data_IF_174591558570
#
_entry.id   IF_174591558570
#
_cell.length_a   1.000
_cell.length_b   1.000
_cell.length_c   1.000
_cell.angle_alpha   90.00
_cell.angle_beta   90.00
_cell.angle_gamma   90.00
#
_symmetry.space_group_name_H-M   'P 1'
#
loop_
_entity.id
_entity.type
_entity.pdbx_description
1 polymer ?
2 non-polymer ?
3 non-polymer ?
4 non-polymer ?
5 non-polymer ?
6 non-polymer ?
7 non-polymer ?
8 water ?
#
# COMPACT_ATOMS: atom_id res chain seq x y z
N UNK A 4 -9.57 -10.14 -17.50
CA UNK A 4 -8.16 -10.62 -17.33
C UNK A 4 -7.51 -9.84 -16.13
N UNK A 5 -6.88 -10.59 -15.24
CA UNK A 5 -6.10 -10.07 -14.12
C UNK A 5 -4.63 -10.22 -14.43
N UNK A 6 -3.90 -9.14 -14.24
CA UNK A 6 -2.45 -9.23 -14.36
C UNK A 6 -1.78 -9.61 -13.05
N UNK A 7 -0.57 -10.19 -13.12
CA UNK A 7 0.19 -10.46 -11.91
C UNK A 7 1.66 -10.22 -12.22
N UNK A 8 2.33 -9.48 -11.34
CA UNK A 8 3.78 -9.28 -11.47
C UNK A 8 4.47 -9.81 -10.20
N UNK A 9 5.55 -10.56 -10.42
CA UNK A 9 6.43 -11.11 -9.38
C UNK A 9 7.77 -11.39 -10.01
N UNK A 10 8.84 -10.97 -9.33
CA UNK A 10 10.19 -11.23 -9.79
C UNK A 10 11.09 -11.62 -8.61
N UNK A 11 11.65 -12.82 -8.67
CA UNK A 11 12.53 -13.39 -7.61
C UNK A 11 13.67 -12.46 -7.25
N UNK A 12 14.12 -11.64 -8.20
CA UNK A 12 15.26 -10.71 -7.94
C UNK A 12 14.98 -9.73 -6.76
N UNK A 13 13.70 -9.48 -6.48
CA UNK A 13 13.31 -8.63 -5.34
C UNK A 13 13.56 -9.31 -3.96
N UNK A 14 13.85 -10.62 -3.97
CA UNK A 14 14.32 -11.35 -2.77
C UNK A 14 15.75 -10.96 -2.34
N UNK A 15 16.50 -10.32 -3.23
CA UNK A 15 17.93 -10.05 -2.97
C UNK A 15 18.23 -9.01 -1.89
N UNK A 16 17.32 -8.05 -1.72
CA UNK A 16 17.29 -7.12 -0.60
C UNK A 16 17.20 -7.95 0.71
N UNK A 17 18.17 -7.78 1.61
CA UNK A 17 18.20 -8.57 2.85
C UNK A 17 18.91 -7.81 3.93
N UNK A 18 18.69 -8.25 5.17
CA UNK A 18 19.34 -7.67 6.35
C UNK A 18 20.56 -8.57 6.68
N UNK A 19 21.76 -8.06 6.43
CA UNK A 19 22.94 -8.91 6.60
C UNK A 19 23.31 -9.05 8.07
N UNK A 20 22.74 -8.23 8.94
CA UNK A 20 23.01 -8.32 10.36
C UNK A 20 21.99 -9.16 11.13
N UNK A 21 20.81 -9.39 10.55
CA UNK A 21 19.74 -10.06 11.29
C UNK A 21 18.87 -10.76 10.25
N UNK A 22 19.20 -12.03 9.99
CA UNK A 22 18.52 -12.75 8.92
C UNK A 22 17.10 -13.14 9.31
N UNK A 23 16.74 -12.95 10.58
CA UNK A 23 15.38 -13.14 11.06
C UNK A 23 14.57 -11.82 11.12
N UNK A 24 15.15 -10.70 10.67
CA UNK A 24 14.37 -9.45 10.57
C UNK A 24 13.02 -9.68 9.81
N UNK A 25 11.90 -9.13 10.32
CA UNK A 25 10.56 -9.56 9.79
C UNK A 25 10.31 -9.21 8.31
N UNK A 26 10.99 -8.21 7.77
CA UNK A 26 10.79 -7.86 6.35
C UNK A 26 11.68 -8.78 5.48
N UNK A 27 11.26 -10.03 5.38
CA UNK A 27 12.02 -11.15 4.82
C UNK A 27 11.93 -11.27 3.32
N UNK A 28 13.05 -11.65 2.66
CA UNK A 28 12.99 -12.05 1.24
C UNK A 28 11.84 -13.01 0.91
N UNK A 29 11.58 -13.95 1.79
CA UNK A 29 10.54 -14.96 1.55
C UNK A 29 9.11 -14.46 1.71
N UNK A 30 8.93 -13.21 2.16
CA UNK A 30 7.55 -12.63 2.11
C UNK A 30 6.97 -12.77 0.66
N UNK A 31 7.75 -12.40 -0.35
CA UNK A 31 7.19 -12.40 -1.73
C UNK A 31 7.18 -13.81 -2.36
N UNK A 32 8.20 -14.62 -2.07
CA UNK A 32 8.21 -16.00 -2.65
C UNK A 32 7.12 -16.88 -2.05
N UNK A 33 6.80 -16.68 -0.76
CA UNK A 33 5.71 -17.44 -0.14
C UNK A 33 4.37 -17.01 -0.73
N UNK A 34 4.15 -15.72 -0.89
CA UNK A 34 2.89 -15.26 -1.51
C UNK A 34 2.77 -15.84 -2.93
N UNK A 35 3.85 -15.73 -3.70
CA UNK A 35 3.82 -16.27 -5.06
C UNK A 35 3.54 -17.80 -5.06
N UNK A 36 4.25 -18.55 -4.20
CA UNK A 36 4.07 -20.04 -4.17
C UNK A 36 2.62 -20.35 -3.81
N UNK A 37 2.02 -19.56 -2.92
CA UNK A 37 0.61 -19.79 -2.57
C UNK A 37 -0.36 -19.59 -3.73
N UNK A 38 -0.08 -18.60 -4.59
CA UNK A 38 -0.91 -18.34 -5.78
C UNK A 38 -0.76 -19.54 -6.72
N UNK A 39 0.44 -20.10 -6.80
CA UNK A 39 0.65 -21.33 -7.59
C UNK A 39 -0.15 -22.52 -7.04
N UNK A 40 -0.04 -22.76 -5.72
CA UNK A 40 -0.82 -23.79 -5.05
C UNK A 40 -2.31 -23.68 -5.22
N UNK A 41 -2.86 -22.47 -5.14
CA UNK A 41 -4.30 -22.28 -5.29
C UNK A 41 -4.71 -22.23 -6.75
N UNK A 42 -3.75 -22.39 -7.66
CA UNK A 42 -4.00 -22.40 -9.11
C UNK A 42 -4.48 -21.04 -9.64
N UNK A 43 -4.12 -19.98 -8.92
CA UNK A 43 -4.45 -18.59 -9.29
C UNK A 43 -3.47 -18.07 -10.31
N UNK A 44 -2.20 -18.46 -10.15
CA UNK A 44 -1.13 -17.99 -11.02
C UNK A 44 -1.42 -18.26 -12.50
N UNK A 45 -1.90 -19.47 -12.81
CA UNK A 45 -2.11 -19.84 -14.21
C UNK A 45 -3.35 -19.16 -14.79
N UNK A 46 -4.17 -18.52 -13.96
CA UNK A 46 -5.35 -17.78 -14.43
C UNK A 46 -5.05 -16.30 -14.75
N UNK A 47 -3.86 -15.85 -14.35
CA UNK A 47 -3.43 -14.48 -14.53
C UNK A 47 -2.55 -14.28 -15.74
N UNK A 48 -2.61 -13.07 -16.29
CA UNK A 48 -1.65 -12.64 -17.28
C UNK A 48 -0.39 -12.15 -16.56
N UNK A 49 0.74 -12.76 -16.89
CA UNK A 49 1.98 -12.41 -16.25
C UNK A 49 2.59 -11.13 -16.82
N UNK A 50 2.78 -10.13 -15.96
CA UNK A 50 3.38 -8.85 -16.39
C UNK A 50 4.84 -8.84 -15.97
N UNK A 51 5.73 -8.45 -16.86
CA UNK A 51 7.15 -8.46 -16.44
C UNK A 51 7.54 -7.35 -15.50
N UNK A 52 8.51 -7.62 -14.60
CA UNK A 52 9.07 -6.58 -13.78
C UNK A 52 9.98 -5.80 -14.68
N UNK A 53 10.30 -4.58 -14.29
CA UNK A 53 11.34 -3.80 -14.95
C UNK A 53 11.85 -2.86 -13.89
N UNK A 54 13.01 -2.26 -14.14
CA UNK A 54 13.49 -1.20 -13.28
C UNK A 54 12.73 0.09 -13.56
N UNK A 55 12.34 0.79 -12.52
CA UNK A 55 11.98 2.18 -12.60
C UNK A 55 13.24 2.93 -13.06
N UNK A 56 13.05 4.00 -13.82
CA UNK A 56 14.17 4.90 -14.16
C UNK A 56 14.30 5.99 -13.12
N UNK A 57 15.48 6.62 -13.05
CA UNK A 57 15.70 7.78 -12.17
C UNK A 57 14.77 8.95 -12.46
N UNK A 58 14.42 9.12 -13.73
CA UNK A 58 13.44 10.11 -14.10
C UNK A 58 12.08 9.82 -13.49
N UNK A 59 11.65 8.57 -13.55
CA UNK A 59 10.41 8.15 -12.88
C UNK A 59 10.44 8.39 -11.37
N UNK A 60 11.57 8.05 -10.73
CA UNK A 60 11.72 8.33 -9.30
C UNK A 60 11.56 9.79 -8.96
N UNK A 61 12.02 10.68 -9.85
CA UNK A 61 11.90 12.12 -9.66
C UNK A 61 10.47 12.61 -9.73
N UNK A 62 9.54 11.73 -10.12
CA UNK A 62 8.15 12.13 -10.04
C UNK A 62 7.72 12.47 -8.62
N UNK A 63 8.34 11.80 -7.64
CA UNK A 63 8.02 12.01 -6.25
C UNK A 63 9.24 12.31 -5.36
N UNK A 64 10.46 11.95 -5.79
CA UNK A 64 11.62 12.03 -4.89
C UNK A 64 12.63 13.07 -5.33
N UNK A 65 13.29 13.71 -4.37
CA UNK A 65 14.38 14.64 -4.69
C UNK A 65 15.55 13.93 -5.35
N UNK A 66 16.32 14.67 -6.16
CA UNK A 66 17.52 14.12 -6.74
C UNK A 66 18.55 13.68 -5.68
N UNK A 67 18.64 14.43 -4.58
CA UNK A 67 19.55 14.06 -3.47
C UNK A 67 19.17 12.70 -2.86
N UNK A 68 17.86 12.43 -2.66
CA UNK A 68 17.43 11.16 -2.08
C UNK A 68 17.74 9.98 -3.01
N UNK A 69 17.43 10.13 -4.31
CA UNK A 69 17.71 9.09 -5.30
C UNK A 69 19.20 8.74 -5.32
N UNK A 70 20.00 9.79 -5.36
CA UNK A 70 21.47 9.74 -5.39
C UNK A 70 22.06 9.03 -4.17
N UNK A 71 21.64 9.45 -2.99
CA UNK A 71 22.02 8.79 -1.72
C UNK A 71 21.66 7.27 -1.75
N UNK A 72 20.41 6.94 -2.05
CA UNK A 72 20.05 5.51 -2.12
C UNK A 72 20.85 4.75 -3.18
N UNK A 73 21.01 5.35 -4.36
CA UNK A 73 21.76 4.70 -5.42
C UNK A 73 23.22 4.42 -5.01
N UNK A 74 23.85 5.36 -4.29
CA UNK A 74 25.26 5.23 -3.85
C UNK A 74 25.48 4.02 -2.91
N UNK A 75 24.39 3.55 -2.27
CA UNK A 75 24.44 2.39 -1.37
C UNK A 75 24.85 1.11 -2.08
N UNK A 76 24.71 1.10 -3.41
CA UNK A 76 24.98 -0.06 -4.25
C UNK A 76 26.43 -0.60 -4.19
N UNK A 77 27.33 0.37 -3.98
CA UNK A 77 28.78 0.25 -3.90
C UNK A 77 29.30 0.61 -2.49
N UNK A 78 28.63 0.08 -1.48
CA UNK A 78 29.08 0.25 -0.07
C UNK A 78 29.46 -1.05 0.60
N UNK A 79 30.43 -0.94 1.51
CA UNK A 79 30.86 -2.08 2.33
C UNK A 79 29.90 -2.17 3.53
N UNK A 80 29.84 -3.33 4.21
CA UNK A 80 28.82 -3.46 5.25
C UNK A 80 28.73 -2.28 6.25
N UNK A 81 29.88 -1.78 6.68
CA UNK A 81 29.96 -0.70 7.67
C UNK A 81 29.22 0.56 7.23
N UNK A 82 29.35 0.90 5.96
CA UNK A 82 28.74 2.11 5.43
C UNK A 82 27.26 1.91 5.13
N UNK A 83 26.92 0.71 4.72
CA UNK A 83 25.50 0.29 4.63
C UNK A 83 24.80 0.46 5.96
N UNK A 84 25.41 -0.06 7.03
CA UNK A 84 24.92 0.15 8.40
C UNK A 84 24.80 1.63 8.76
N UNK A 85 25.86 2.41 8.55
CA UNK A 85 25.80 3.86 8.84
C UNK A 85 24.71 4.64 8.10
N UNK A 86 24.58 4.37 6.79
CA UNK A 86 23.53 5.01 5.97
C UNK A 86 22.12 4.61 6.42
N UNK A 87 21.89 3.33 6.61
CA UNK A 87 20.56 2.86 7.06
C UNK A 87 20.15 3.51 8.35
N UNK A 88 21.12 3.63 9.26
CA UNK A 88 20.94 4.24 10.57
C UNK A 88 20.64 5.74 10.54
N UNK A 89 20.87 6.40 9.40
CA UNK A 89 20.42 7.80 9.27
C UNK A 89 18.90 7.93 9.13
N UNK A 90 18.24 6.80 8.86
CA UNK A 90 16.78 6.79 8.76
C UNK A 90 16.15 6.10 9.95
N UNK A 91 14.84 6.25 10.10
CA UNK A 91 14.07 5.43 11.02
C UNK A 91 13.72 4.06 10.38
N UNK A 92 14.16 2.97 11.02
CA UNK A 92 13.83 1.58 10.61
C UNK A 92 14.13 1.23 9.15
N UNK A 93 15.41 1.32 8.78
CA UNK A 93 15.86 0.96 7.46
C UNK A 93 17.09 0.07 7.59
N UNK A 94 17.07 -1.07 6.91
CA UNK A 94 18.31 -1.81 6.64
C UNK A 94 18.56 -1.78 5.13
N UNK A 95 19.84 -1.71 4.75
CA UNK A 95 20.27 -1.63 3.37
C UNK A 95 21.31 -2.70 3.11
N UNK A 96 21.18 -3.38 1.97
CA UNK A 96 22.20 -4.25 1.42
C UNK A 96 22.61 -3.70 0.03
N UNK A 97 23.59 -4.36 -0.62
CA UNK A 97 24.07 -3.90 -1.92
C UNK A 97 22.98 -4.03 -3.00
N UNK A 98 21.98 -4.88 -2.75
CA UNK A 98 20.94 -5.15 -3.73
C UNK A 98 19.72 -4.26 -3.52
N UNK A 99 19.69 -3.45 -2.46
CA UNK A 99 18.43 -2.78 -2.03
C UNK A 99 17.91 -1.78 -3.06
N UNK A 100 18.81 -0.92 -3.54
CA UNK A 100 18.43 0.04 -4.58
C UNK A 100 17.80 -0.64 -5.81
N UNK A 101 18.43 -1.71 -6.30
CA UNK A 101 17.92 -2.48 -7.45
C UNK A 101 16.51 -2.99 -7.14
N UNK A 102 16.35 -3.56 -5.95
CA UNK A 102 15.05 -4.15 -5.61
C UNK A 102 13.96 -3.08 -5.49
N UNK A 103 14.33 -1.93 -4.94
CA UNK A 103 13.39 -0.82 -4.85
C UNK A 103 13.00 -0.34 -6.25
N UNK A 104 13.97 -0.29 -7.17
CA UNK A 104 13.66 0.07 -8.58
C UNK A 104 12.73 -0.94 -9.20
N UNK A 105 13.00 -2.24 -8.98
CA UNK A 105 12.12 -3.28 -9.51
C UNK A 105 10.71 -3.23 -8.94
N UNK A 106 10.56 -2.90 -7.65
CA UNK A 106 9.22 -2.87 -7.09
C UNK A 106 8.42 -1.75 -7.77
N UNK A 107 9.05 -0.58 -7.94
CA UNK A 107 8.38 0.55 -8.62
C UNK A 107 8.07 0.26 -10.11
N UNK A 108 9.06 -0.23 -10.83
CA UNK A 108 8.91 -0.52 -12.26
C UNK A 108 7.87 -1.59 -12.51
N UNK A 109 7.79 -2.57 -11.61
CA UNK A 109 6.75 -3.59 -11.71
C UNK A 109 5.36 -3.00 -11.63
N UNK A 110 5.19 -2.07 -10.70
CA UNK A 110 3.88 -1.42 -10.54
C UNK A 110 3.55 -0.51 -11.74
N UNK A 111 4.56 0.16 -12.29
CA UNK A 111 4.36 0.97 -13.49
C UNK A 111 3.87 0.10 -14.64
N UNK A 112 4.47 -1.07 -14.84
CA UNK A 112 4.11 -1.93 -15.96
C UNK A 112 2.73 -2.44 -15.67
N UNK A 113 2.42 -2.65 -14.39
CA UNK A 113 1.04 -3.13 -14.13
C UNK A 113 0.00 -2.01 -14.41
N UNK A 114 0.31 -0.78 -14.00
CA UNK A 114 -0.63 0.32 -14.18
C UNK A 114 -0.80 0.55 -15.71
N UNK A 115 0.30 0.41 -16.47
CA UNK A 115 0.25 0.54 -17.92
C UNK A 115 -0.64 -0.55 -18.54
N UNK A 116 -0.51 -1.79 -18.04
CA UNK A 116 -1.29 -2.92 -18.55
C UNK A 116 -2.76 -2.68 -18.32
N UNK A 117 -3.10 -2.04 -17.20
CA UNK A 117 -4.50 -1.75 -16.92
C UNK A 117 -5.01 -0.60 -17.84
N UNK A 118 -4.22 0.46 -17.95
CA UNK A 118 -4.67 1.65 -18.65
C UNK A 118 -4.65 1.52 -20.18
N UNK A 119 -3.80 0.64 -20.72
CA UNK A 119 -3.85 0.28 -22.15
C UNK A 119 -4.93 -0.78 -22.41
N UNK A 120 -5.59 -1.25 -21.36
CA UNK A 120 -6.62 -2.28 -21.48
C UNK A 120 -6.14 -3.69 -21.78
N UNK A 121 -4.86 -3.98 -21.54
CA UNK A 121 -4.36 -5.37 -21.65
C UNK A 121 -4.97 -6.26 -20.56
N UNK A 122 -5.18 -5.70 -19.37
CA UNK A 122 -5.82 -6.38 -18.22
C UNK A 122 -6.85 -5.42 -17.59
N UNK A 123 -7.85 -5.97 -16.91
CA UNK A 123 -8.83 -5.17 -16.17
C UNK A 123 -8.21 -4.66 -14.85
N UNK A 124 -7.43 -5.51 -14.18
CA UNK A 124 -6.93 -5.21 -12.82
C UNK A 124 -5.67 -6.03 -12.63
N UNK A 125 -4.95 -5.85 -11.51
CA UNK A 125 -3.66 -6.52 -11.37
C UNK A 125 -3.18 -6.59 -9.92
N UNK A 126 -2.25 -7.51 -9.65
CA UNK A 126 -1.64 -7.65 -8.34
C UNK A 126 -0.13 -7.59 -8.49
N UNK A 127 0.54 -6.87 -7.58
CA UNK A 127 2.00 -6.69 -7.66
C UNK A 127 2.60 -7.26 -6.37
N UNK A 128 3.34 -8.37 -6.48
CA UNK A 128 3.83 -9.06 -5.29
C UNK A 128 5.27 -8.59 -5.20
N UNK A 129 5.47 -7.50 -4.47
CA UNK A 129 6.75 -6.72 -4.57
C UNK A 129 7.34 -6.40 -3.20
N UNK A 130 8.66 -6.15 -3.14
CA UNK A 130 9.35 -5.65 -1.92
C UNK A 130 10.65 -5.06 -2.42
N UNK A 131 11.28 -4.16 -1.66
CA UNK A 131 10.79 -3.61 -0.37
C UNK A 131 9.51 -2.76 -0.54
N UNK A 132 8.73 -2.55 0.54
CA UNK A 132 7.54 -1.72 0.45
C UNK A 132 7.83 -0.22 0.23
N UNK A 133 6.77 0.58 0.21
CA UNK A 133 6.83 1.97 -0.27
C UNK A 133 6.25 3.09 0.59
N UNK A 134 5.17 2.81 1.29
CA UNK A 134 4.33 3.90 1.76
C UNK A 134 4.86 4.82 2.87
N UNK A 135 5.97 4.45 3.55
CA UNK A 135 6.60 5.36 4.50
C UNK A 135 7.63 6.24 3.84
N UNK A 136 8.01 5.91 2.60
CA UNK A 136 9.04 6.76 1.93
C UNK A 136 8.48 8.14 1.58
N UNK A 137 9.29 9.16 1.87
CA UNK A 137 8.91 10.58 1.72
C UNK A 137 9.68 11.07 0.51
N UNK A 138 9.37 12.28 0.03
CA UNK A 138 10.13 12.92 -1.07
C UNK A 138 11.63 12.86 -0.84
N UNK A 139 12.06 13.19 0.38
CA UNK A 139 13.48 13.42 0.69
C UNK A 139 14.15 12.33 1.50
N UNK A 140 13.36 11.36 1.96
CA UNK A 140 13.87 10.39 2.90
C UNK A 140 13.24 9.00 2.84
N UNK A 141 14.06 8.01 3.21
CA UNK A 141 13.67 6.62 3.40
C UNK A 141 13.13 6.46 4.84
N UNK A 142 12.29 5.45 5.08
CA UNK A 142 11.66 5.26 6.36
C UNK A 142 10.98 3.92 6.43
N UNK A 143 11.11 3.19 7.54
CA UNK A 143 10.14 2.09 7.81
C UNK A 143 10.10 1.04 6.71
N UNK A 144 11.29 0.54 6.34
CA UNK A 144 11.50 -0.54 5.33
C UNK A 144 11.35 -0.07 3.87
N UNK A 145 10.96 1.19 3.70
CA UNK A 145 10.64 1.80 2.41
C UNK A 145 11.71 2.79 1.90
N UNK A 146 12.08 2.65 0.64
CA UNK A 146 13.12 3.54 0.03
C UNK A 146 12.51 4.58 -0.88
N UNK A 147 11.59 4.15 -1.74
CA UNK A 147 10.86 5.03 -2.67
C UNK A 147 9.41 4.68 -2.54
N UNK A 148 8.54 5.68 -2.71
CA UNK A 148 7.13 5.44 -2.50
C UNK A 148 6.50 4.87 -3.77
N UNK A 149 6.55 3.55 -3.88
CA UNK A 149 6.02 2.81 -4.98
C UNK A 149 4.55 3.18 -5.38
N UNK A 150 3.62 3.18 -4.44
CA UNK A 150 2.24 3.57 -4.78
C UNK A 150 2.11 5.02 -5.24
N UNK A 151 2.84 5.95 -4.60
CA UNK A 151 2.77 7.40 -4.94
C UNK A 151 3.34 7.59 -6.35
N UNK A 152 4.49 6.93 -6.59
CA UNK A 152 5.16 6.96 -7.91
C UNK A 152 4.24 6.45 -9.02
N UNK A 153 3.50 5.38 -8.70
CA UNK A 153 2.60 4.67 -9.64
C UNK A 153 1.43 5.59 -10.02
N UNK A 154 0.91 6.32 -9.04
CA UNK A 154 -0.12 7.29 -9.34
C UNK A 154 0.41 8.41 -10.28
N UNK A 155 1.62 8.92 -10.01
CA UNK A 155 2.20 9.93 -10.90
C UNK A 155 2.56 9.36 -12.26
N UNK A 156 3.07 8.12 -12.26
CA UNK A 156 3.35 7.45 -13.52
C UNK A 156 2.06 7.34 -14.38
N UNK A 157 0.95 6.91 -13.78
CA UNK A 157 -0.34 6.81 -14.45
C UNK A 157 -0.83 8.13 -15.00
N UNK A 158 -0.59 9.21 -14.24
CA UNK A 158 -0.95 10.56 -14.70
C UNK A 158 -0.10 10.98 -15.87
N UNK A 159 1.17 10.57 -15.89
CA UNK A 159 2.10 10.95 -16.96
C UNK A 159 1.79 10.31 -18.33
N UNK A 160 0.96 9.25 -18.36
CA UNK A 160 0.58 8.56 -19.61
C UNK A 160 -0.87 8.71 -19.96
N UNK A 161 -1.60 9.52 -19.17
CA UNK A 161 -3.03 9.70 -19.46
C UNK A 161 -3.34 11.20 -19.40
N UNK A 162 -3.73 11.69 -18.23
CA UNK A 162 -3.72 13.14 -17.99
C UNK A 162 -3.20 13.49 -16.61
N UNK A 163 -2.55 14.65 -16.56
CA UNK A 163 -1.95 15.15 -15.32
C UNK A 163 -2.86 15.08 -14.12
N UNK A 164 -4.15 15.41 -14.31
CA UNK A 164 -5.18 15.41 -13.22
C UNK A 164 -6.02 14.15 -13.19
N UNK A 165 -5.53 13.06 -13.80
CA UNK A 165 -6.22 11.75 -13.65
C UNK A 165 -6.56 11.50 -12.18
N UNK A 166 -7.82 11.14 -11.88
CA UNK A 166 -8.24 10.96 -10.50
C UNK A 166 -7.82 9.58 -10.01
N UNK A 167 -6.84 9.56 -9.08
CA UNK A 167 -6.33 8.27 -8.57
C UNK A 167 -6.74 8.14 -7.09
N UNK A 168 -7.45 7.07 -6.74
CA UNK A 168 -7.67 6.71 -5.35
C UNK A 168 -6.63 5.76 -4.86
N UNK A 169 -5.98 6.13 -3.73
CA UNK A 169 -5.10 5.15 -3.06
C UNK A 169 -5.77 4.77 -1.74
N UNK A 170 -6.14 3.50 -1.62
CA UNK A 170 -6.60 2.94 -0.35
C UNK A 170 -5.43 2.23 0.29
N UNK A 171 -5.06 2.66 1.52
CA UNK A 171 -3.91 2.12 2.19
C UNK A 171 -4.48 1.33 3.40
N UNK A 172 -4.56 0.00 3.25
CA UNK A 172 -5.05 -0.84 4.33
C UNK A 172 -3.95 -1.59 5.10
N UNK A 173 -2.66 -1.32 4.82
CA UNK A 173 -1.60 -1.69 5.73
C UNK A 173 -1.97 -1.18 7.15
N UNK A 174 -1.56 -1.88 8.19
CA UNK A 174 -1.95 -1.48 9.55
C UNK A 174 -1.29 -0.15 10.00
N UNK A 175 -0.21 0.23 9.29
CA UNK A 175 0.48 1.49 9.57
C UNK A 175 0.02 2.64 8.71
N UNK A 176 0.09 3.87 9.21
CA UNK A 176 -0.18 5.04 8.38
C UNK A 176 0.87 5.24 7.32
N UNK A 177 0.45 5.54 6.08
CA UNK A 177 1.39 5.81 5.01
C UNK A 177 1.74 7.27 5.03
N UNK A 178 2.64 7.66 5.94
CA UNK A 178 2.98 9.06 6.14
C UNK A 178 3.53 9.65 4.85
N UNK A 179 4.32 8.85 4.12
CA UNK A 179 4.97 9.32 2.91
C UNK A 179 3.95 9.63 1.82
N UNK A 180 2.99 8.73 1.61
CA UNK A 180 1.88 8.95 0.67
C UNK A 180 1.01 10.17 1.03
N UNK A 181 0.59 10.22 2.28
CA UNK A 181 -0.16 11.40 2.74
C UNK A 181 0.57 12.71 2.37
N UNK A 182 1.85 12.76 2.72
CA UNK A 182 2.62 14.02 2.56
C UNK A 182 2.86 14.40 1.09
N UNK A 183 3.18 13.41 0.27
CA UNK A 183 3.37 13.60 -1.16
C UNK A 183 2.15 14.23 -1.81
N UNK A 184 0.94 13.78 -1.42
CA UNK A 184 -0.31 14.26 -2.02
C UNK A 184 -1.13 15.25 -1.18
N UNK A 185 -0.55 15.78 -0.12
CA UNK A 185 -1.31 16.53 0.88
C UNK A 185 -2.02 17.78 0.30
N UNK A 186 -1.42 18.41 -0.71
CA UNK A 186 -2.03 19.57 -1.39
C UNK A 186 -2.72 19.22 -2.71
N UNK A 187 -2.92 17.93 -2.97
CA UNK A 187 -3.30 17.48 -4.29
C UNK A 187 -4.76 17.01 -4.32
N UNK A 188 -5.61 17.59 -5.17
CA UNK A 188 -7.00 17.07 -5.24
C UNK A 188 -7.19 15.99 -6.32
N UNK A 189 -6.12 15.61 -7.00
CA UNK A 189 -6.20 14.58 -8.05
C UNK A 189 -5.95 13.18 -7.50
N UNK A 190 -5.34 13.13 -6.30
CA UNK A 190 -5.03 11.85 -5.66
C UNK A 190 -5.69 11.81 -4.29
N UNK A 191 -6.79 11.06 -4.17
CA UNK A 191 -7.47 10.89 -2.91
C UNK A 191 -6.74 9.78 -2.13
N UNK A 192 -6.25 10.13 -0.95
CA UNK A 192 -5.57 9.19 -0.06
C UNK A 192 -6.44 8.82 1.09
N UNK A 193 -6.76 7.52 1.19
CA UNK A 193 -7.55 7.00 2.29
C UNK A 193 -6.75 5.92 2.98
N UNK A 194 -6.39 6.21 4.24
CA UNK A 194 -5.66 5.22 5.07
C UNK A 194 -6.49 4.74 6.28
N UNK A 195 -6.48 3.42 6.52
CA UNK A 195 -6.95 2.85 7.77
C UNK A 195 -5.69 2.41 8.47
N UNK A 196 -5.59 2.67 9.77
CA UNK A 196 -4.36 2.35 10.48
C UNK A 196 -4.54 2.39 11.97
N UNK A 197 -3.75 1.56 12.63
CA UNK A 197 -3.65 1.59 14.09
C UNK A 197 -2.90 2.87 14.48
N UNK A 198 -3.47 3.59 15.45
CA UNK A 198 -2.98 4.91 15.85
C UNK A 198 -2.65 4.93 17.32
N UNK A 199 -3.61 4.52 18.16
CA UNK A 199 -3.41 4.44 19.64
C UNK A 199 -2.98 5.82 20.16
N UNK A 200 -3.62 6.90 19.70
CA UNK A 200 -3.35 8.27 20.19
C UNK A 200 -1.89 8.60 20.01
N UNK A 201 -1.29 8.02 18.99
CA UNK A 201 0.11 8.33 18.71
C UNK A 201 1.11 7.34 19.27
N UNK A 202 0.65 6.30 19.95
CA UNK A 202 1.60 5.35 20.54
C UNK A 202 2.08 4.32 19.49
N UNK A 203 1.36 4.25 18.37
CA UNK A 203 1.67 3.25 17.34
C UNK A 203 2.50 3.90 16.23
N UNK A 204 3.58 3.24 15.80
CA UNK A 204 4.41 3.71 14.68
C UNK A 204 3.57 4.16 13.45
N UNK A 205 3.87 5.27 12.76
CA UNK A 205 5.10 6.07 12.96
C UNK A 205 4.99 7.17 14.05
N UNK A 206 4.02 7.09 14.95
CA UNK A 206 4.06 7.91 16.21
C UNK A 206 3.92 9.42 16.00
N UNK A 207 3.20 9.80 14.96
CA UNK A 207 2.97 11.20 14.63
C UNK A 207 1.48 11.50 14.59
N UNK A 208 1.09 12.69 15.06
CA UNK A 208 -0.29 13.16 14.93
C UNK A 208 -0.72 13.41 13.48
N UNK A 209 0.24 13.37 12.56
CA UNK A 209 -0.08 13.45 11.09
C UNK A 209 -1.08 12.37 10.67
N UNK A 210 -1.04 11.23 11.38
CA UNK A 210 -2.03 10.13 11.17
C UNK A 210 -3.39 10.37 11.75
N UNK A 211 -3.64 11.48 12.48
CA UNK A 211 -5.01 11.58 13.08
C UNK A 211 -6.13 11.95 12.10
N UNK A 212 -7.40 11.75 12.50
CA UNK A 212 -8.54 11.96 11.57
C UNK A 212 -8.77 13.42 11.14
N UNK A 213 -8.22 14.37 11.91
CA UNK A 213 -8.42 15.77 11.59
C UNK A 213 -7.40 16.27 10.56
N UNK A 214 -6.53 15.38 10.07
CA UNK A 214 -5.62 15.78 9.00
C UNK A 214 -6.33 15.46 7.68
N UNK A 215 -6.97 16.49 7.09
CA UNK A 215 -7.99 16.27 6.01
C UNK A 215 -7.45 16.70 4.63
N UNK A 216 -6.19 17.13 4.57
CA UNK A 216 -5.64 17.68 3.33
C UNK A 216 -5.38 19.19 3.48
N UNK A 217 -4.55 19.75 2.59
CA UNK A 217 -4.15 21.17 2.69
C UNK A 217 -4.37 21.91 1.36
N UNK A 218 -4.77 23.18 1.43
CA UNK A 218 -4.92 24.00 0.21
C UNK A 218 -5.96 23.42 -0.73
N UNK A 219 -5.63 23.31 -2.02
CA UNK A 219 -6.62 22.70 -2.93
C UNK A 219 -6.87 21.21 -2.60
N UNK A 220 -5.99 20.60 -1.80
CA UNK A 220 -6.17 19.19 -1.37
C UNK A 220 -7.03 18.99 -0.14
N UNK A 221 -7.66 20.06 0.35
CA UNK A 221 -8.47 19.94 1.51
C UNK A 221 -9.72 19.06 1.23
N UNK A 222 -9.87 18.02 2.04
CA UNK A 222 -10.93 17.01 1.87
C UNK A 222 -10.40 15.76 1.18
N UNK A 223 -9.18 15.80 0.67
CA UNK A 223 -8.69 14.68 -0.17
C UNK A 223 -7.67 13.80 0.57
N UNK A 224 -7.68 13.86 1.88
CA UNK A 224 -6.84 13.01 2.70
C UNK A 224 -7.73 12.50 3.81
N UNK A 225 -7.91 11.18 3.90
CA UNK A 225 -8.92 10.63 4.81
C UNK A 225 -8.16 9.60 5.67
N UNK A 226 -7.92 9.99 6.93
CA UNK A 226 -7.30 9.11 7.96
C UNK A 226 -8.35 8.47 8.86
N UNK A 227 -8.33 7.13 8.93
CA UNK A 227 -9.24 6.36 9.75
C UNK A 227 -8.35 5.70 10.83
N UNK A 228 -8.21 6.39 11.99
CA UNK A 228 -7.26 5.91 12.99
C UNK A 228 -7.94 5.03 14.06
N UNK A 229 -7.39 3.84 14.29
CA UNK A 229 -7.91 2.92 15.33
C UNK A 229 -7.22 3.14 16.67
N UNK A 230 -8.01 3.14 17.73
CA UNK A 230 -7.43 3.24 19.12
C UNK A 230 -8.10 2.21 19.99
N UNK A 231 -7.39 1.69 20.99
CA UNK A 231 -8.07 0.78 21.94
C UNK A 231 -7.93 -0.69 21.57
N UNK A 232 -6.76 -1.09 21.05
CA UNK A 232 -6.40 -2.51 20.88
C UNK A 232 -6.97 -3.18 19.60
N UNK A 233 -7.10 -4.51 19.63
CA UNK A 233 -7.34 -5.28 18.39
C UNK A 233 -8.61 -4.90 17.70
N UNK A 234 -8.53 -4.77 16.37
CA UNK A 234 -9.66 -4.58 15.49
C UNK A 234 -9.64 -5.73 14.47
N UNK A 235 -10.75 -5.97 13.79
CA UNK A 235 -10.83 -7.12 12.85
C UNK A 235 -11.85 -6.87 11.75
N UNK A 236 -12.40 -7.94 11.16
CA UNK A 236 -13.37 -7.79 10.10
C UNK A 236 -14.54 -6.82 10.36
N UNK A 237 -15.20 -6.89 11.53
CA UNK A 237 -16.35 -5.98 11.66
C UNK A 237 -15.99 -4.50 11.53
N UNK A 238 -14.89 -4.09 12.14
CA UNK A 238 -14.46 -2.71 12.16
C UNK A 238 -14.03 -2.26 10.76
N UNK A 239 -13.29 -3.12 10.07
CA UNK A 239 -12.88 -2.84 8.68
C UNK A 239 -14.04 -2.76 7.73
N UNK A 240 -14.98 -3.72 7.83
CA UNK A 240 -16.18 -3.68 7.01
C UNK A 240 -17.02 -2.42 7.27
N UNK A 241 -17.11 -2.03 8.54
CA UNK A 241 -17.88 -0.82 8.90
C UNK A 241 -17.22 0.44 8.36
N UNK A 242 -15.89 0.53 8.45
CA UNK A 242 -15.22 1.68 7.91
C UNK A 242 -15.37 1.80 6.37
N UNK A 243 -15.32 0.66 5.66
CA UNK A 243 -15.53 0.66 4.22
C UNK A 243 -16.96 1.08 3.89
N UNK A 244 -17.90 0.53 4.64
CA UNK A 244 -19.33 0.89 4.46
C UNK A 244 -19.66 2.39 4.72
N UNK A 245 -19.26 2.90 5.87
CA UNK A 245 -19.55 4.29 6.22
C UNK A 245 -18.70 5.35 5.58
N UNK A 246 -17.43 5.03 5.28
CA UNK A 246 -16.43 6.05 4.93
C UNK A 246 -15.75 5.79 3.59
N UNK A 247 -15.05 4.64 3.46
CA UNK A 247 -14.23 4.39 2.27
C UNK A 247 -15.06 4.42 0.99
N UNK A 248 -16.17 3.68 0.98
CA UNK A 248 -16.88 3.50 -0.28
C UNK A 248 -17.74 4.71 -0.62
N UNK A 249 -18.41 5.33 0.39
CA UNK A 249 -19.16 6.53 -0.04
C UNK A 249 -18.25 7.69 -0.54
N UNK A 250 -17.11 7.90 0.10
CA UNK A 250 -16.18 8.95 -0.34
C UNK A 250 -15.62 8.60 -1.74
N UNK A 251 -15.19 7.34 -1.88
CA UNK A 251 -14.66 6.84 -3.15
C UNK A 251 -15.64 7.05 -4.31
N UNK A 252 -16.91 6.64 -4.12
CA UNK A 252 -17.92 6.84 -5.18
C UNK A 252 -18.12 8.30 -5.55
N UNK A 253 -18.15 9.16 -4.54
CA UNK A 253 -18.25 10.59 -4.79
C UNK A 253 -17.04 11.13 -5.55
N UNK A 254 -15.83 10.65 -5.22
CA UNK A 254 -14.65 11.06 -5.92
C UNK A 254 -14.61 10.58 -7.38
N UNK A 255 -15.19 9.40 -7.62
CA UNK A 255 -15.22 8.78 -8.95
C UNK A 255 -13.82 8.61 -9.52
N UNK A 256 -12.97 7.80 -8.84
CA UNK A 256 -11.59 7.57 -9.30
C UNK A 256 -11.54 7.00 -10.74
N UNK A 257 -10.48 7.30 -11.47
CA UNK A 257 -10.30 6.72 -12.80
C UNK A 257 -9.32 5.55 -12.71
N UNK A 258 -8.64 5.43 -11.55
CA UNK A 258 -7.71 4.31 -11.24
C UNK A 258 -7.68 4.14 -9.71
N UNK A 259 -7.76 2.90 -9.22
CA UNK A 259 -7.59 2.58 -7.79
C UNK A 259 -6.26 1.87 -7.57
N UNK A 260 -5.42 2.39 -6.66
CA UNK A 260 -4.31 1.66 -6.17
C UNK A 260 -4.53 1.28 -4.75
N UNK A 261 -4.21 0.03 -4.40
CA UNK A 261 -4.32 -0.39 -3.02
C UNK A 261 -2.91 -0.50 -2.48
N UNK A 262 -2.59 0.33 -1.47
CA UNK A 262 -1.37 0.08 -0.66
C UNK A 262 -1.71 -1.09 0.28
N UNK A 263 -1.46 -2.33 -0.20
CA UNK A 263 -2.09 -3.51 0.44
C UNK A 263 -1.04 -4.15 1.34
N UNK A 264 -0.83 -3.58 2.53
CA UNK A 264 -0.05 -4.29 3.52
C UNK A 264 -0.97 -5.32 4.10
N UNK A 265 -0.40 -6.41 4.56
CA UNK A 265 -1.23 -7.43 5.18
C UNK A 265 -0.84 -7.62 6.64
N UNK A 266 -0.42 -6.52 7.29
CA UNK A 266 -0.02 -6.59 8.68
C UNK A 266 -1.15 -6.27 9.61
N UNK A 267 -2.35 -5.98 9.08
CA UNK A 267 -3.55 -5.95 9.94
C UNK A 267 -4.13 -7.37 10.03
N UNK A 268 -3.47 -8.34 9.43
CA UNK A 268 -3.98 -9.73 9.39
C UNK A 268 -3.93 -10.44 10.73
N UNK A 269 -4.94 -11.28 10.98
CA UNK A 269 -4.87 -12.28 12.06
C UNK A 269 -3.51 -13.01 11.96
N UNK A 270 -2.80 -13.06 13.07
CA UNK A 270 -1.49 -13.75 13.14
C UNK A 270 -0.26 -12.84 12.97
N UNK A 271 -0.47 -11.59 12.54
CA UNK A 271 0.69 -10.70 12.35
C UNK A 271 1.28 -10.35 13.71
N UNK A 272 2.61 -10.56 13.91
CA UNK A 272 3.20 -10.30 15.22
C UNK A 272 3.42 -8.78 15.48
N UNK A 273 3.41 -7.96 14.42
CA UNK A 273 3.63 -6.53 14.56
C UNK A 273 2.31 -5.74 14.60
N UNK A 274 1.29 -6.17 13.88
CA UNK A 274 0.07 -5.37 13.81
C UNK A 274 -0.92 -5.52 14.96
N UNK A 275 -0.97 -6.71 15.51
CA UNK A 275 -1.92 -7.04 16.63
C UNK A 275 -3.39 -6.99 16.31
N UNK A 276 -3.74 -7.02 15.02
CA UNK A 276 -5.13 -7.03 14.58
C UNK A 276 -5.57 -8.39 14.07
N UNK A 277 -6.84 -8.52 13.67
CA UNK A 277 -7.41 -9.84 13.34
C UNK A 277 -8.22 -9.86 12.05
N UNK A 278 -7.83 -9.04 11.07
CA UNK A 278 -8.49 -9.07 9.76
C UNK A 278 -8.22 -10.45 9.11
N UNK A 279 -9.28 -11.11 8.63
CA UNK A 279 -9.13 -12.48 8.07
C UNK A 279 -8.92 -12.45 6.58
N UNK A 280 -8.48 -13.59 5.96
CA UNK A 280 -8.33 -13.61 4.48
C UNK A 280 -9.66 -13.28 3.78
N UNK A 281 -10.78 -13.79 4.34
CA UNK A 281 -12.14 -13.51 3.87
C UNK A 281 -12.50 -12.01 4.00
N UNK A 282 -12.08 -11.38 5.10
CA UNK A 282 -12.20 -9.93 5.22
C UNK A 282 -11.53 -9.18 4.08
N UNK A 283 -10.26 -9.50 3.80
CA UNK A 283 -9.54 -8.82 2.73
C UNK A 283 -10.19 -9.09 1.37
N UNK A 284 -10.74 -10.30 1.21
CA UNK A 284 -11.48 -10.60 -0.01
C UNK A 284 -12.64 -9.66 -0.15
N UNK A 285 -13.42 -9.48 0.93
CA UNK A 285 -14.56 -8.53 0.86
C UNK A 285 -14.13 -7.09 0.60
N UNK A 286 -13.01 -6.66 1.17
CA UNK A 286 -12.55 -5.29 0.92
C UNK A 286 -12.19 -5.11 -0.58
N UNK A 287 -11.47 -6.09 -1.12
CA UNK A 287 -11.09 -6.09 -2.55
C UNK A 287 -12.36 -6.01 -3.40
N UNK A 288 -13.26 -6.95 -3.15
CA UNK A 288 -14.51 -7.03 -3.91
C UNK A 288 -15.23 -5.68 -3.96
N UNK A 289 -15.31 -4.96 -2.82
CA UNK A 289 -15.93 -3.62 -2.78
C UNK A 289 -15.17 -2.63 -3.66
N UNK A 290 -13.83 -2.60 -3.56
CA UNK A 290 -13.06 -1.67 -4.37
C UNK A 290 -13.20 -1.89 -5.90
N UNK A 291 -13.44 -3.14 -6.26
CA UNK A 291 -13.66 -3.53 -7.69
C UNK A 291 -14.83 -2.83 -8.34
N UNK A 292 -15.79 -2.33 -7.53
CA UNK A 292 -16.95 -1.59 -8.03
C UNK A 292 -16.57 -0.15 -8.45
N UNK A 293 -15.31 0.23 -8.26
CA UNK A 293 -14.88 1.56 -8.58
C UNK A 293 -14.05 1.57 -9.84
N UNK A 294 -13.99 2.74 -10.47
CA UNK A 294 -13.11 3.03 -11.61
C UNK A 294 -13.27 1.99 -12.74
N UNK A 295 -14.50 1.51 -12.97
CA UNK A 295 -14.74 0.45 -13.97
C UNK A 295 -13.83 -0.78 -13.73
N UNK A 296 -13.57 -1.09 -12.46
CA UNK A 296 -12.79 -2.26 -12.09
C UNK A 296 -11.28 -2.10 -12.20
N UNK A 297 -10.83 -0.89 -12.45
CA UNK A 297 -9.38 -0.66 -12.69
C UNK A 297 -8.65 -0.51 -11.35
N UNK A 298 -8.19 -1.66 -10.81
CA UNK A 298 -7.66 -1.78 -9.43
C UNK A 298 -6.28 -2.48 -9.55
N UNK A 299 -5.26 -1.89 -8.94
CA UNK A 299 -3.93 -2.45 -8.83
C UNK A 299 -3.66 -2.67 -7.33
N UNK A 300 -3.46 -3.93 -6.92
CA UNK A 300 -3.19 -4.23 -5.50
C UNK A 300 -1.67 -4.36 -5.32
N UNK A 301 -1.10 -3.49 -4.48
CA UNK A 301 0.38 -3.40 -4.33
C UNK A 301 0.76 -3.86 -2.93
N UNK A 302 1.59 -4.91 -2.83
CA UNK A 302 2.02 -5.36 -1.50
C UNK A 302 2.74 -4.25 -0.75
N UNK A 303 2.37 -4.01 0.50
CA UNK A 303 3.18 -3.15 1.38
C UNK A 303 3.79 -4.03 2.48
N UNK A 304 3.41 -3.86 3.75
CA UNK A 304 3.89 -4.74 4.83
C UNK A 304 3.06 -6.02 5.04
N UNK A 305 3.23 -6.66 6.19
CA UNK A 305 2.64 -7.98 6.44
C UNK A 305 3.77 -8.98 6.66
N UNK A 306 3.77 -9.54 7.87
CA UNK A 306 4.94 -10.23 8.41
C UNK A 306 4.76 -11.68 8.81
N UNK A 307 3.51 -12.16 8.88
CA UNK A 307 3.25 -13.56 9.11
C UNK A 307 3.13 -14.17 7.72
N UNK A 308 4.05 -15.08 7.41
CA UNK A 308 4.17 -15.59 6.03
C UNK A 308 2.90 -16.32 5.56
N UNK A 309 2.32 -17.13 6.44
CA UNK A 309 1.08 -17.82 6.12
C UNK A 309 -0.07 -16.82 5.98
N UNK A 310 -0.16 -15.87 6.90
CA UNK A 310 -1.25 -14.88 6.85
C UNK A 310 -1.24 -14.07 5.54
N UNK A 311 -0.09 -13.52 5.19
CA UNK A 311 -0.02 -12.67 3.98
C UNK A 311 -0.24 -13.47 2.69
N UNK A 312 0.23 -14.74 2.68
CA UNK A 312 0.02 -15.63 1.55
C UNK A 312 -1.45 -15.92 1.30
N UNK A 313 -2.16 -16.30 2.35
CA UNK A 313 -3.58 -16.56 2.22
C UNK A 313 -4.35 -15.29 1.91
N UNK A 314 -3.97 -14.18 2.55
CA UNK A 314 -4.73 -12.96 2.40
C UNK A 314 -4.53 -12.37 1.01
N UNK A 315 -3.28 -12.23 0.56
CA UNK A 315 -3.11 -11.64 -0.75
C UNK A 315 -3.70 -12.57 -1.84
N UNK A 316 -3.58 -13.89 -1.67
CA UNK A 316 -4.13 -14.83 -2.68
C UNK A 316 -5.67 -14.66 -2.76
N UNK A 317 -6.32 -14.43 -1.61
CA UNK A 317 -7.76 -14.23 -1.62
C UNK A 317 -8.17 -12.94 -2.36
N UNK A 318 -7.34 -11.88 -2.24
CA UNK A 318 -7.55 -10.64 -3.02
C UNK A 318 -7.49 -10.94 -4.53
N UNK A 319 -6.42 -11.61 -4.97
CA UNK A 319 -6.29 -12.05 -6.39
C UNK A 319 -7.53 -12.86 -6.88
N UNK A 320 -7.97 -13.83 -6.07
CA UNK A 320 -9.19 -14.61 -6.39
C UNK A 320 -10.40 -13.70 -6.63
N UNK A 321 -10.54 -12.65 -5.82
CA UNK A 321 -11.58 -11.64 -6.09
C UNK A 321 -11.38 -10.86 -7.40
N UNK A 322 -10.16 -10.40 -7.63
CA UNK A 322 -9.88 -9.69 -8.90
C UNK A 322 -10.20 -10.58 -10.10
N UNK A 323 -10.01 -11.90 -9.95
CA UNK A 323 -10.27 -12.87 -11.04
C UNK A 323 -11.76 -13.08 -11.26
N UNK A 324 -12.60 -12.53 -10.40
CA UNK A 324 -14.05 -12.69 -10.48
C UNK A 324 -14.67 -13.80 -9.66
N UNK A 325 -13.92 -14.44 -8.77
CA UNK A 325 -14.48 -15.54 -7.93
C UNK A 325 -15.48 -14.93 -6.94
N UNK A 326 -16.49 -15.69 -6.53
CA UNK A 326 -17.51 -15.14 -5.61
C UNK A 326 -16.88 -14.88 -4.24
N UNK A 327 -17.25 -13.75 -3.59
CA UNK A 327 -16.77 -13.44 -2.24
C UNK A 327 -17.13 -14.56 -1.26
N UNK A 328 -16.17 -14.99 -0.41
CA UNK A 328 -16.46 -16.08 0.54
C UNK A 328 -17.43 -15.61 1.62
N UNK A 329 -18.07 -16.55 2.32
CA UNK A 329 -18.99 -16.22 3.41
C UNK A 329 -18.27 -15.42 4.51
N UNK A 330 -18.93 -14.42 5.07
CA UNK A 330 -18.41 -13.83 6.31
C UNK A 330 -19.14 -14.32 7.58
N UNK A 334 -19.84 -9.34 13.99
CA UNK A 334 -20.28 -8.90 15.31
C UNK A 334 -20.59 -7.37 15.41
N UNK A 335 -21.17 -6.91 16.54
CA UNK A 335 -21.05 -5.46 16.80
C UNK A 335 -19.58 -5.01 16.98
N UNK A 336 -19.37 -3.72 16.72
CA UNK A 336 -18.07 -3.08 16.73
C UNK A 336 -17.62 -2.84 18.13
N UNK A 337 -16.31 -2.95 18.34
CA UNK A 337 -15.68 -2.43 19.54
C UNK A 337 -16.02 -0.94 19.63
N UNK A 338 -16.30 -0.48 20.85
CA UNK A 338 -16.80 0.90 21.11
C UNK A 338 -15.89 1.98 20.55
N UNK A 339 -14.59 1.79 20.76
CA UNK A 339 -13.61 2.76 20.26
C UNK A 339 -13.59 2.86 18.73
N UNK A 340 -14.01 1.80 18.03
CA UNK A 340 -14.06 1.78 16.56
C UNK A 340 -15.21 2.64 16.07
N UNK A 341 -16.35 2.54 16.76
CA UNK A 341 -17.46 3.44 16.52
C UNK A 341 -17.06 4.90 16.70
N UNK A 342 -16.30 5.16 17.76
CA UNK A 342 -15.84 6.54 18.07
C UNK A 342 -14.95 7.04 16.93
N UNK A 343 -14.04 6.17 16.49
CA UNK A 343 -13.16 6.51 15.36
C UNK A 343 -13.95 6.83 14.10
N UNK A 344 -14.88 5.94 13.72
CA UNK A 344 -15.65 6.15 12.49
C UNK A 344 -16.39 7.49 12.57
N UNK A 345 -17.00 7.75 13.72
CA UNK A 345 -17.83 8.95 13.90
C UNK A 345 -16.94 10.21 13.86
N UNK A 346 -15.70 10.11 14.38
CA UNK A 346 -14.74 11.23 14.29
C UNK A 346 -14.38 11.56 12.85
N UNK A 347 -14.16 10.52 12.05
CA UNK A 347 -13.84 10.71 10.64
C UNK A 347 -15.03 11.32 9.89
N UNK A 348 -16.22 10.81 10.17
CA UNK A 348 -17.45 11.31 9.55
C UNK A 348 -17.66 12.80 9.80
N UNK A 349 -17.51 13.21 11.04
CA UNK A 349 -17.56 14.62 11.43
C UNK A 349 -16.48 15.45 10.71
N UNK A 350 -15.28 14.89 10.55
CA UNK A 350 -14.18 15.66 9.96
C UNK A 350 -14.36 15.82 8.45
N UNK A 351 -15.04 14.88 7.80
CA UNK A 351 -15.16 14.88 6.34
C UNK A 351 -16.52 15.27 5.75
N UNK A 352 -17.57 15.25 6.55
CA UNK A 352 -18.87 15.84 6.14
C UNK A 352 -18.86 17.23 5.44
N UNK A 353 -17.92 18.13 5.81
CA UNK A 353 -17.85 19.41 5.10
C UNK A 353 -17.43 19.28 3.64
N UNK A 354 -16.68 18.21 3.32
CA UNK A 354 -16.15 17.98 1.98
C UNK A 354 -16.91 16.98 1.10
N UNK A 355 -17.63 16.04 1.72
CA UNK A 355 -18.29 14.95 0.97
C UNK A 355 -19.78 14.87 1.33
N UNK A 356 -20.66 15.19 0.37
CA UNK A 356 -22.13 15.21 0.55
C UNK A 356 -22.68 13.85 0.94
N UNK A 357 -22.02 12.80 0.45
CA UNK A 357 -22.45 11.45 0.74
C UNK A 357 -22.36 11.11 2.23
N UNK A 358 -21.60 11.89 3.01
CA UNK A 358 -21.50 11.57 4.45
C UNK A 358 -22.52 12.33 5.28
N UNK A 359 -23.33 13.17 4.66
CA UNK A 359 -24.30 13.99 5.40
C UNK A 359 -25.58 13.23 5.73
#
# INVERSE_FOLDING_TARGET
>A
SSPITGLVYDQRMMLHHNMWDSHHPELPQRISRIFSRHEELRLLSRCHRIPARLATEEELALCHSSKHISIIKSSEHMKPRDLNRLGDEYNSIFISNESYTCALLAAGSCFNSAQAILTGQVRNAVAIVRPPGHHAEKDTACGFCFFNTAALTARYAQSITRESLRVLIVDWDVHHGNGTQHIFEEDDSVLYISLHRYEDGAFFPNSEDANYDKVGLGKGRGYNVNIPWNGGKMGDPEYMAAFHHLVMPIAREFAPELVLVSAGFDAARGDPLGGFQVTPEGYAHLTHQLMSLAAGRVLIILEGGYNLTSISESMSMCTSMLLGDSPPSLDHLTPLKTSATVSINNVLRAHAPFWSSLR
#
